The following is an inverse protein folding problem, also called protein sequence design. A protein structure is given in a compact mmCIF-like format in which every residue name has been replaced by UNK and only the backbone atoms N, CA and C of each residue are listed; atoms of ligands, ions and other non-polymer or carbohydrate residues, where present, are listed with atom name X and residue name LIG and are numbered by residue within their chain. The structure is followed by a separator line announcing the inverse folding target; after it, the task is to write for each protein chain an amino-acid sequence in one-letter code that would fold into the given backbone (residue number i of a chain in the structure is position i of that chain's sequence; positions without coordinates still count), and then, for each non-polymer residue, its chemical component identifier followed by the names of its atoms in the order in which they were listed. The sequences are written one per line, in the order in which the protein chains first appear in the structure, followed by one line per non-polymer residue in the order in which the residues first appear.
data_IF_443643785443
#
_entry.id   IF_443643785443
#
_cell.length_a   1.000
_cell.length_b   1.000
_cell.length_c   1.000
_cell.angle_alpha   90.00
_cell.angle_beta   90.00
_cell.angle_gamma   90.00
#
_symmetry.space_group_name_H-M   'P 1'
#
loop_
_entity.id
_entity.type
_entity.pdbx_description
1 polymer ?
2 non-polymer ?
3 water ?
#
# COMPACT_ATOMS: atom_id res chain seq x y z
N UNK A 1 2.04 -2.04 -22.01
CA UNK A 1 1.71 -3.00 -20.92
C UNK A 1 2.90 -3.56 -20.08
N UNK A 2 4.15 -3.40 -20.49
CA UNK A 2 5.29 -3.64 -19.57
C UNK A 2 6.11 -2.38 -19.31
N UNK A 3 6.45 -2.11 -18.05
CA UNK A 3 7.25 -0.97 -17.67
C UNK A 3 8.43 -1.42 -16.81
N UNK A 4 9.60 -0.88 -17.09
CA UNK A 4 10.84 -1.31 -16.45
C UNK A 4 11.50 -0.18 -15.67
N UNK A 5 12.07 -0.52 -14.53
CA UNK A 5 12.84 0.43 -13.75
C UNK A 5 14.25 -0.10 -13.47
N UNK A 6 15.22 0.80 -13.40
CA UNK A 6 16.58 0.44 -13.03
C UNK A 6 17.60 0.49 -14.15
N UNK A 7 17.15 0.67 -15.39
CA UNK A 7 18.08 0.94 -16.48
C UNK A 7 17.64 2.14 -17.34
N UNK A 8 17.79 3.33 -16.78
CA UNK A 8 17.43 4.58 -17.45
C UNK A 8 16.37 5.33 -16.67
N UNK A 9 15.23 4.69 -16.49
CA UNK A 9 14.10 5.29 -15.78
C UNK A 9 13.85 4.52 -14.50
N UNK A 10 13.62 5.25 -13.40
CA UNK A 10 13.39 4.64 -12.11
C UNK A 10 11.96 4.81 -11.62
N UNK A 11 11.09 5.39 -12.45
CA UNK A 11 9.67 5.53 -12.12
C UNK A 11 8.77 5.61 -13.35
N UNK A 12 7.61 4.98 -13.26
CA UNK A 12 6.52 5.16 -14.22
C UNK A 12 5.21 5.20 -13.45
N UNK A 13 4.37 6.16 -13.79
CA UNK A 13 3.03 6.18 -13.25
C UNK A 13 2.05 6.64 -14.31
N UNK A 14 0.86 6.08 -14.25
CA UNK A 14 -0.18 6.46 -15.19
C UNK A 14 -1.47 5.82 -14.77
N UNK A 15 -2.37 5.70 -15.74
CA UNK A 15 -3.69 5.11 -15.54
C UNK A 15 -4.01 4.17 -16.70
N UNK A 16 -4.78 3.13 -16.42
CA UNK A 16 -5.32 2.26 -17.47
C UNK A 16 -6.56 1.51 -17.00
N UNK A 17 -7.56 1.43 -17.86
CA UNK A 17 -8.87 0.84 -17.50
C UNK A 17 -9.46 1.43 -16.19
N UNK A 18 -9.17 2.70 -15.93
CA UNK A 18 -9.72 3.40 -14.77
C UNK A 18 -8.98 3.19 -13.47
N UNK A 19 -7.86 2.46 -13.51
CA UNK A 19 -7.09 2.16 -12.33
C UNK A 19 -5.68 2.72 -12.48
N UNK A 20 -5.17 3.33 -11.41
CA UNK A 20 -3.84 3.88 -11.44
C UNK A 20 -2.83 2.76 -11.57
N UNK A 21 -1.64 3.08 -12.08
CA UNK A 21 -0.47 2.25 -11.82
C UNK A 21 0.72 3.13 -11.44
N UNK A 22 1.60 2.58 -10.62
CA UNK A 22 2.85 3.22 -10.29
C UNK A 22 3.90 2.16 -9.99
N UNK A 23 5.10 2.38 -10.52
CA UNK A 23 6.26 1.57 -10.18
C UNK A 23 7.41 2.53 -9.90
N UNK A 24 8.18 2.26 -8.86
CA UNK A 24 9.28 3.15 -8.48
C UNK A 24 10.42 2.34 -7.90
N UNK A 25 11.64 2.77 -8.25
CA UNK A 25 12.90 2.24 -7.70
C UNK A 25 13.75 3.41 -7.28
N UNK A 26 14.41 3.31 -6.12
CA UNK A 26 15.31 4.37 -5.70
C UNK A 26 16.56 4.37 -6.58
N UNK A 27 17.44 5.36 -6.39
CA UNK A 27 18.68 5.48 -7.17
C UNK A 27 19.86 4.70 -6.59
N UNK A 28 19.55 3.78 -5.67
CA UNK A 28 20.55 3.00 -4.93
C UNK A 28 20.87 1.66 -5.60
N UNK A 29 20.27 1.38 -6.75
CA UNK A 29 20.56 0.18 -7.51
C UNK A 29 19.37 -0.75 -7.67
N UNK A 30 19.61 -1.86 -8.35
CA UNK A 30 18.59 -2.88 -8.56
C UNK A 30 17.82 -2.62 -9.84
N UNK A 31 16.84 -3.47 -10.10
CA UNK A 31 15.97 -3.32 -11.24
C UNK A 31 14.58 -3.85 -10.91
N UNK A 32 13.63 -3.62 -11.82
CA UNK A 32 12.27 -4.08 -11.60
C UNK A 32 11.35 -3.79 -12.76
N UNK A 33 10.13 -4.33 -12.69
CA UNK A 33 9.17 -4.17 -13.77
C UNK A 33 7.75 -4.42 -13.29
N UNK A 34 6.81 -3.86 -14.04
CA UNK A 34 5.38 -4.08 -13.87
C UNK A 34 4.79 -4.36 -15.24
N UNK A 35 4.07 -5.47 -15.34
CA UNK A 35 3.29 -5.79 -16.54
C UNK A 35 1.83 -5.59 -16.18
N UNK A 36 1.12 -4.77 -16.96
CA UNK A 36 -0.30 -4.52 -16.73
C UNK A 36 -1.14 -5.68 -17.26
N UNK A 37 -2.19 -6.02 -16.53
CA UNK A 37 -3.27 -6.84 -17.07
C UNK A 37 -4.52 -5.99 -17.17
N UNK A 38 -5.64 -6.61 -17.54
CA UNK A 38 -6.92 -5.90 -17.62
C UNK A 38 -7.35 -5.38 -16.26
N UNK A 39 -8.09 -4.28 -16.30
CA UNK A 39 -8.66 -3.72 -15.07
C UNK A 39 -7.55 -3.17 -14.22
N UNK A 40 -7.49 -3.63 -12.96
CA UNK A 40 -6.47 -3.19 -12.01
C UNK A 40 -5.37 -4.22 -11.82
N UNK A 41 -5.40 -5.30 -12.60
CA UNK A 41 -4.48 -6.40 -12.39
C UNK A 41 -3.08 -6.03 -12.89
N UNK A 42 -2.07 -6.67 -12.30
CA UNK A 42 -0.68 -6.46 -12.69
C UNK A 42 0.24 -7.55 -12.16
N UNK A 43 1.39 -7.68 -12.81
CA UNK A 43 2.48 -8.51 -12.27
C UNK A 43 3.67 -7.60 -12.05
N UNK A 44 4.25 -7.69 -10.86
CA UNK A 44 5.40 -6.88 -10.51
C UNK A 44 6.56 -7.81 -10.20
N UNK A 45 7.74 -7.44 -10.67
CA UNK A 45 8.96 -8.15 -10.30
C UNK A 45 10.01 -7.14 -9.88
N UNK A 46 10.80 -7.52 -8.87
CA UNK A 46 11.90 -6.68 -8.43
C UNK A 46 13.14 -7.50 -8.06
N UNK A 47 14.30 -6.96 -8.40
CA UNK A 47 15.59 -7.46 -7.97
C UNK A 47 16.36 -6.31 -7.33
N UNK A 48 16.19 -6.14 -6.03
CA UNK A 48 16.79 -5.01 -5.30
C UNK A 48 17.44 -5.47 -4.00
N UNK A 49 17.99 -6.70 -4.00
CA UNK A 49 18.70 -7.24 -2.85
C UNK A 49 20.10 -6.65 -2.79
N UNK A 50 20.13 -5.33 -2.68
CA UNK A 50 21.36 -4.56 -2.59
C UNK A 50 21.19 -3.60 -1.41
N UNK A 51 22.30 -3.03 -0.94
CA UNK A 51 22.23 -2.05 0.15
C UNK A 51 21.32 -0.87 -0.19
N UNK A 52 20.33 -0.63 0.68
CA UNK A 52 19.33 0.41 0.53
C UNK A 52 18.47 0.29 -0.74
N UNK A 53 18.43 -0.91 -1.32
CA UNK A 53 17.53 -1.23 -2.43
C UNK A 53 16.11 -1.06 -1.97
N UNK A 54 15.28 -0.46 -2.83
CA UNK A 54 14.00 0.06 -2.43
C UNK A 54 13.08 0.14 -3.65
N UNK A 55 12.02 -0.65 -3.62
CA UNK A 55 11.16 -0.85 -4.77
C UNK A 55 9.70 -0.82 -4.33
N UNK A 56 8.84 -0.30 -5.22
CA UNK A 56 7.40 -0.42 -5.04
C UNK A 56 6.65 -0.50 -6.38
N UNK A 57 5.54 -1.24 -6.36
CA UNK A 57 4.62 -1.35 -7.50
C UNK A 57 3.21 -1.38 -6.93
N UNK A 58 2.31 -0.58 -7.48
CA UNK A 58 0.96 -0.52 -6.95
C UNK A 58 -0.05 -0.11 -7.99
N UNK A 59 -1.28 -0.59 -7.83
CA UNK A 59 -2.40 -0.15 -8.64
C UNK A 59 -3.64 0.03 -7.78
N UNK A 60 -4.48 0.98 -8.16
CA UNK A 60 -5.67 1.24 -7.37
C UNK A 60 -6.60 2.27 -7.95
N UNK A 61 -7.54 2.69 -7.09
CA UNK A 61 -8.60 3.61 -7.45
C UNK A 61 -8.35 4.95 -6.77
N UNK A 62 -8.29 6.02 -7.58
CA UNK A 62 -8.15 7.39 -7.07
C UNK A 62 -9.54 7.86 -6.64
N UNK A 63 -9.60 8.46 -5.45
CA UNK A 63 -10.85 8.99 -4.89
C UNK A 63 -10.93 10.51 -4.88
N UNK A 64 -9.84 11.19 -5.24
CA UNK A 64 -9.86 12.62 -5.48
C UNK A 64 -9.81 13.52 -4.25
N UNK A 65 -9.56 12.95 -3.08
CA UNK A 65 -9.42 13.73 -1.85
C UNK A 65 -10.63 14.65 -1.65
N UNK A 66 -11.81 14.08 -1.83
CA UNK A 66 -13.05 14.85 -1.86
C UNK A 66 -13.76 14.83 -0.53
N UNK A 67 -13.71 13.70 0.16
CA UNK A 67 -14.42 13.59 1.43
C UNK A 67 -13.77 12.66 2.42
N UNK A 68 -14.07 12.90 3.70
CA UNK A 68 -13.55 12.12 4.80
C UNK A 68 -13.62 10.65 4.44
N UNK A 69 -12.51 9.92 4.64
CA UNK A 69 -12.43 8.52 4.26
C UNK A 69 -13.55 7.64 4.85
N UNK A 70 -14.02 8.01 6.05
CA UNK A 70 -15.11 7.29 6.72
C UNK A 70 -16.54 7.69 6.28
N UNK A 71 -16.68 8.72 5.45
CA UNK A 71 -17.96 9.05 4.84
C UNK A 71 -18.42 8.06 3.77
N UNK A 72 -17.52 7.27 3.23
CA UNK A 72 -17.91 6.25 2.24
C UNK A 72 -18.57 5.12 3.01
N UNK A 73 -19.81 4.79 2.65
CA UNK A 73 -20.55 3.80 3.44
C UNK A 73 -19.88 2.45 3.38
N UNK A 74 -19.34 2.10 2.22
CA UNK A 74 -18.71 0.81 2.06
C UNK A 74 -17.64 0.90 1.01
N UNK A 75 -16.43 0.42 1.34
CA UNK A 75 -15.34 0.30 0.37
C UNK A 75 -14.85 -1.14 0.45
N UNK A 76 -14.89 -1.82 -0.69
CA UNK A 76 -14.43 -3.20 -0.77
C UNK A 76 -13.22 -3.35 -1.66
N UNK A 77 -12.38 -4.31 -1.31
CA UNK A 77 -11.25 -4.69 -2.16
C UNK A 77 -11.15 -6.21 -2.19
N UNK A 78 -11.21 -6.79 -3.39
CA UNK A 78 -11.02 -8.22 -3.58
C UNK A 78 -9.77 -8.42 -4.41
N UNK A 79 -8.92 -9.34 -3.99
CA UNK A 79 -7.66 -9.55 -4.66
C UNK A 79 -7.28 -11.02 -4.64
N UNK A 80 -6.47 -11.44 -5.60
CA UNK A 80 -5.82 -12.74 -5.57
C UNK A 80 -4.45 -12.56 -6.20
N UNK A 81 -3.43 -13.11 -5.54
CA UNK A 81 -2.05 -12.93 -5.98
C UNK A 81 -1.18 -14.13 -5.64
N UNK A 82 -0.15 -14.31 -6.44
CA UNK A 82 1.02 -15.15 -6.10
C UNK A 82 2.09 -14.15 -5.69
N UNK A 83 2.69 -14.35 -4.52
CA UNK A 83 3.59 -13.38 -3.93
C UNK A 83 4.72 -14.16 -3.25
N UNK A 84 5.95 -13.83 -3.65
CA UNK A 84 7.12 -14.62 -3.28
C UNK A 84 8.32 -13.66 -3.15
N UNK A 85 9.09 -13.77 -2.06
CA UNK A 85 10.37 -13.08 -1.93
C UNK A 85 11.44 -14.13 -2.19
N UNK A 86 12.31 -13.85 -3.16
CA UNK A 86 13.29 -14.84 -3.62
C UNK A 86 14.72 -14.52 -3.17
N UNK A 87 14.96 -13.29 -2.68
CA UNK A 87 16.24 -12.93 -2.09
C UNK A 87 16.04 -11.90 -1.00
N UNK A 88 16.93 -11.89 -0.02
CA UNK A 88 16.84 -10.92 1.05
C UNK A 88 18.24 -10.61 1.56
N UNK A 89 18.70 -9.39 1.30
CA UNK A 89 19.97 -8.91 1.85
C UNK A 89 19.65 -8.11 3.11
N UNK A 90 19.37 -8.81 4.20
CA UNK A 90 18.78 -8.23 5.41
C UNK A 90 17.58 -7.36 5.04
N UNK A 91 16.71 -7.93 4.22
CA UNK A 91 15.63 -7.18 3.65
C UNK A 91 14.26 -7.72 4.00
N UNK A 92 13.28 -7.15 3.32
CA UNK A 92 11.89 -7.49 3.58
C UNK A 92 11.01 -7.04 2.43
N UNK A 93 9.76 -7.47 2.49
CA UNK A 93 8.73 -7.05 1.55
C UNK A 93 7.38 -7.26 2.18
N UNK A 94 6.37 -6.61 1.60
CA UNK A 94 5.00 -6.73 2.02
C UNK A 94 4.03 -6.58 0.86
N UNK A 95 2.83 -7.13 1.05
CA UNK A 95 1.72 -6.95 0.14
C UNK A 95 0.60 -6.33 1.00
N UNK A 96 0.09 -5.18 0.58
CA UNK A 96 -0.87 -4.48 1.39
C UNK A 96 -1.79 -3.58 0.61
N UNK A 97 -2.92 -3.26 1.22
CA UNK A 97 -3.73 -2.15 0.75
C UNK A 97 -3.05 -0.89 1.23
N UNK A 98 -3.08 0.13 0.40
CA UNK A 98 -2.26 1.30 0.58
C UNK A 98 -2.99 2.55 0.11
N UNK A 99 -2.73 3.66 0.78
CA UNK A 99 -3.24 4.95 0.30
C UNK A 99 -2.93 6.05 1.26
N UNK A 100 -3.58 7.20 1.06
CA UNK A 100 -3.43 8.37 1.94
C UNK A 100 -4.75 8.98 2.36
N UNK A 101 -4.73 9.63 3.52
CA UNK A 101 -5.74 10.61 3.88
C UNK A 101 -5.12 12.00 3.80
N UNK A 102 -5.63 12.80 2.87
CA UNK A 102 -5.17 14.16 2.63
C UNK A 102 -5.79 15.10 3.68
N UNK A 103 -4.94 15.95 4.26
CA UNK A 103 -5.39 16.91 5.29
C UNK A 103 -5.37 18.36 4.80
N UNK A 104 -5.11 18.55 3.52
CA UNK A 104 -5.10 19.88 2.92
C UNK A 104 -6.48 20.51 3.09
N UNK A 105 -6.51 21.66 3.79
CA UNK A 105 -7.74 22.38 4.08
C UNK A 105 -8.43 21.91 5.34
N UNK A 106 -7.81 20.98 6.07
CA UNK A 106 -8.44 20.32 7.20
C UNK A 106 -7.70 20.67 8.49
N UNK A 107 -8.37 21.41 9.34
CA UNK A 107 -7.77 21.92 10.56
C UNK A 107 -7.84 20.84 11.65
N UNK A 108 -6.71 20.56 12.29
CA UNK A 108 -6.64 19.56 13.36
C UNK A 108 -6.55 18.10 12.90
N UNK A 109 -6.32 17.90 11.60
CA UNK A 109 -6.30 16.57 11.00
C UNK A 109 -4.90 16.26 10.44
N UNK A 110 -4.31 15.11 10.82
CA UNK A 110 -2.99 14.80 10.30
C UNK A 110 -3.01 14.28 8.85
N UNK A 111 -1.87 14.42 8.19
CA UNK A 111 -1.64 13.80 6.91
C UNK A 111 -1.30 12.34 7.23
N UNK A 112 -1.97 11.41 6.56
CA UNK A 112 -1.82 9.99 6.85
C UNK A 112 -1.48 9.17 5.61
N UNK A 113 -0.50 8.29 5.77
CA UNK A 113 -0.21 7.23 4.83
C UNK A 113 -0.62 5.95 5.54
N UNK A 114 -1.53 5.19 4.93
CA UNK A 114 -2.10 4.01 5.60
C UNK A 114 -1.72 2.71 4.89
N UNK A 115 -1.68 1.62 5.69
CA UNK A 115 -1.35 0.28 5.22
C UNK A 115 -2.27 -0.78 5.89
N UNK A 116 -2.84 -1.65 5.08
CA UNK A 116 -3.54 -2.82 5.55
C UNK A 116 -2.71 -3.99 5.01
N UNK A 117 -1.86 -4.54 5.87
CA UNK A 117 -0.83 -5.50 5.43
C UNK A 117 -1.37 -6.93 5.56
N UNK A 118 -1.48 -7.56 4.39
CA UNK A 118 -2.08 -8.88 4.25
C UNK A 118 -1.02 -9.98 4.32
N UNK A 119 0.18 -9.67 3.86
CA UNK A 119 1.29 -10.60 3.88
C UNK A 119 2.60 -9.80 3.91
N UNK A 120 3.64 -10.44 4.45
CA UNK A 120 4.96 -9.83 4.52
C UNK A 120 5.99 -10.94 4.60
N UNK A 121 7.24 -10.59 4.34
CA UNK A 121 8.35 -11.52 4.49
C UNK A 121 9.48 -10.84 5.24
N UNK A 122 9.96 -11.54 6.28
CA UNK A 122 11.16 -11.21 7.09
C UNK A 122 10.94 -10.14 8.13
N UNK A 123 10.24 -9.07 7.75
CA UNK A 123 9.99 -7.94 8.64
C UNK A 123 8.71 -7.22 8.24
N UNK A 124 8.02 -6.72 9.25
CA UNK A 124 6.83 -5.90 9.09
C UNK A 124 6.88 -4.83 10.18
N UNK A 125 6.40 -3.60 9.90
CA UNK A 125 6.27 -2.59 10.95
C UNK A 125 5.43 -3.06 12.13
N UNK A 126 5.80 -2.61 13.32
CA UNK A 126 5.09 -2.99 14.53
C UNK A 126 5.27 -1.91 15.61
N UNK A 127 4.30 -1.84 16.49
CA UNK A 127 4.35 -0.99 17.66
C UNK A 127 3.26 -1.44 18.59
N UNK A 128 3.31 -0.94 19.81
CA UNK A 128 2.26 -1.17 20.79
C UNK A 128 0.93 -0.84 20.14
N UNK A 129 0.06 -1.84 20.07
CA UNK A 129 -1.20 -1.72 19.38
C UNK A 129 -2.31 -2.52 20.03
N UNK A 130 -3.37 -2.73 19.24
CA UNK A 130 -4.61 -3.30 19.71
C UNK A 130 -5.02 -4.32 18.67
N UNK A 131 -5.52 -5.47 19.11
CA UNK A 131 -6.07 -6.47 18.19
C UNK A 131 -7.54 -6.18 17.94
N UNK A 132 -7.94 -6.26 16.68
CA UNK A 132 -9.34 -6.09 16.30
C UNK A 132 -9.72 -7.21 15.33
N UNK A 133 -11.03 -7.42 15.20
CA UNK A 133 -11.57 -8.43 14.30
C UNK A 133 -12.25 -7.74 13.11
N UNK A 134 -11.71 -7.95 11.92
CA UNK A 134 -12.28 -7.43 10.67
C UNK A 134 -12.31 -8.56 9.63
N UNK A 135 -13.43 -8.69 8.91
CA UNK A 135 -13.64 -9.77 7.94
C UNK A 135 -13.34 -11.16 8.51
N UNK A 136 -13.70 -11.36 9.77
CA UNK A 136 -13.53 -12.66 10.42
C UNK A 136 -12.13 -12.94 10.91
N UNK A 137 -11.22 -11.98 10.74
CA UNK A 137 -9.80 -12.20 10.99
C UNK A 137 -9.20 -11.19 11.99
N UNK A 138 -8.12 -11.59 12.66
CA UNK A 138 -7.44 -10.71 13.58
C UNK A 138 -6.45 -9.80 12.86
N UNK A 139 -6.51 -8.51 13.19
CA UNK A 139 -5.57 -7.51 12.71
C UNK A 139 -5.07 -6.74 13.92
N UNK A 140 -3.76 -6.47 13.94
CA UNK A 140 -3.20 -5.55 14.89
C UNK A 140 -3.17 -4.17 14.29
N UNK A 141 -3.72 -3.20 15.04
CA UNK A 141 -3.75 -1.80 14.63
C UNK A 141 -2.86 -0.91 15.51
N UNK A 142 -2.22 0.03 14.85
CA UNK A 142 -1.37 1.00 15.51
C UNK A 142 -1.08 2.11 14.54
N UNK A 143 -0.59 3.21 15.10
CA UNK A 143 -0.17 4.35 14.33
C UNK A 143 1.22 4.74 14.83
N UNK A 144 1.98 5.44 13.99
CA UNK A 144 3.30 5.91 14.36
C UNK A 144 3.68 7.11 13.51
N UNK A 145 4.63 7.91 14.01
CA UNK A 145 5.13 9.07 13.27
C UNK A 145 6.11 8.60 12.20
N UNK A 146 6.15 9.32 11.09
CA UNK A 146 7.14 9.09 10.06
C UNK A 146 7.56 10.44 9.51
N UNK A 147 8.83 10.55 9.16
CA UNK A 147 9.38 11.76 8.56
C UNK A 147 9.92 11.37 7.19
N UNK A 148 9.45 12.06 6.16
CA UNK A 148 9.86 11.71 4.81
C UNK A 148 9.05 12.42 3.75
N UNK A 149 9.34 12.12 2.48
CA UNK A 149 8.61 12.69 1.35
C UNK A 149 7.17 12.20 1.37
N UNK A 150 6.32 12.88 0.63
CA UNK A 150 4.90 12.89 0.90
C UNK A 150 4.18 13.15 -0.42
N UNK A 151 2.90 12.80 -0.51
CA UNK A 151 2.08 13.14 -1.71
C UNK A 151 1.99 14.65 -1.98
N UNK A 152 2.19 15.45 -0.94
CA UNK A 152 2.22 16.92 -0.98
C UNK A 152 3.58 17.58 -1.19
N UNK A 153 4.67 16.84 -1.09
CA UNK A 153 6.01 17.43 -1.25
C UNK A 153 7.13 16.61 -0.64
N UNK A 154 8.17 17.30 -0.15
CA UNK A 154 9.32 16.64 0.46
C UNK A 154 9.30 16.64 1.98
N UNK A 155 10.29 15.96 2.57
CA UNK A 155 10.35 15.74 4.03
C UNK A 155 9.40 16.61 4.86
N UNK A 156 8.36 15.99 5.37
CA UNK A 156 7.65 16.51 6.54
C UNK A 156 7.38 15.34 7.49
N UNK A 157 6.94 15.66 8.71
CA UNK A 157 6.58 14.64 9.69
C UNK A 157 5.07 14.42 9.64
N UNK A 158 4.67 13.18 9.35
CA UNK A 158 3.25 12.86 9.20
C UNK A 158 2.93 11.57 9.95
N UNK A 159 1.71 11.08 9.83
CA UNK A 159 1.30 9.85 10.50
C UNK A 159 1.17 8.68 9.53
N UNK A 160 1.46 7.50 10.04
CA UNK A 160 1.13 6.28 9.34
C UNK A 160 0.17 5.46 10.19
N UNK A 161 -0.90 4.96 9.55
CA UNK A 161 -1.86 4.06 10.19
C UNK A 161 -1.69 2.66 9.65
N UNK A 162 -1.73 1.68 10.55
CA UNK A 162 -1.50 0.27 10.21
C UNK A 162 -2.58 -0.65 10.73
N UNK A 163 -3.01 -1.57 9.86
CA UNK A 163 -3.63 -2.84 10.28
C UNK A 163 -2.78 -3.93 9.70
N UNK A 164 -2.29 -4.82 10.57
CA UNK A 164 -1.44 -5.92 10.17
C UNK A 164 -2.15 -7.24 10.45
N UNK A 165 -2.43 -7.96 9.37
CA UNK A 165 -3.15 -9.24 9.43
C UNK A 165 -2.30 -10.26 10.15
N UNK A 166 -2.88 -10.96 11.12
CA UNK A 166 -2.12 -11.91 11.92
C UNK A 166 -1.90 -13.26 11.23
N UNK A 167 -2.85 -13.66 10.40
CA UNK A 167 -2.74 -14.85 9.57
C UNK A 167 -2.47 -14.41 8.12
N UNK A 168 -1.21 -14.41 7.71
CA UNK A 168 -0.84 -13.99 6.36
C UNK A 168 -1.67 -14.69 5.27
N UNK A 169 -1.99 -13.96 4.21
CA UNK A 169 -2.62 -14.57 3.03
C UNK A 169 -2.36 -13.73 1.80
N UNK A 170 -2.65 -14.32 0.63
CA UNK A 170 -2.41 -13.66 -0.65
C UNK A 170 -3.67 -13.57 -1.52
N UNK A 171 -4.83 -13.80 -0.94
CA UNK A 171 -6.09 -13.59 -1.64
C UNK A 171 -7.22 -13.41 -0.66
N UNK A 172 -8.22 -12.64 -1.06
CA UNK A 172 -9.45 -12.58 -0.29
C UNK A 172 -10.16 -11.25 -0.41
N UNK A 173 -11.19 -11.08 0.41
CA UNK A 173 -11.95 -9.85 0.46
C UNK A 173 -11.49 -9.01 1.65
N UNK A 174 -11.35 -7.70 1.42
CA UNK A 174 -11.06 -6.74 2.47
C UNK A 174 -12.15 -5.67 2.50
N UNK A 175 -12.76 -5.48 3.66
CA UNK A 175 -13.69 -4.39 3.86
C UNK A 175 -12.87 -3.21 4.35
N UNK A 176 -12.30 -2.50 3.37
CA UNK A 176 -11.40 -1.36 3.61
C UNK A 176 -12.05 -0.32 4.53
N UNK A 177 -13.34 -0.06 4.33
CA UNK A 177 -14.10 0.89 5.13
C UNK A 177 -14.14 0.52 6.62
N UNK A 178 -14.13 -0.77 6.93
CA UNK A 178 -14.10 -1.27 8.31
C UNK A 178 -12.78 -1.00 9.01
N UNK A 179 -11.67 -1.10 8.28
CA UNK A 179 -10.37 -0.70 8.81
C UNK A 179 -10.35 0.79 9.16
N UNK A 180 -10.85 1.60 8.26
CA UNK A 180 -10.96 3.05 8.48
C UNK A 180 -11.79 3.35 9.75
N UNK A 181 -12.91 2.63 9.91
CA UNK A 181 -13.80 2.81 11.08
C UNK A 181 -13.10 2.41 12.37
N UNK A 182 -12.30 1.33 12.35
CA UNK A 182 -11.54 0.92 13.55
C UNK A 182 -10.50 1.98 13.93
N UNK A 183 -9.80 2.51 12.94
CA UNK A 183 -8.80 3.55 13.21
C UNK A 183 -9.48 4.78 13.82
N UNK A 184 -10.63 5.16 13.26
CA UNK A 184 -11.43 6.29 13.77
C UNK A 184 -11.90 6.05 15.21
N UNK A 185 -12.20 4.79 15.55
CA UNK A 185 -12.65 4.45 16.90
C UNK A 185 -11.57 4.62 17.96
N UNK A 186 -10.31 4.65 17.53
CA UNK A 186 -9.20 4.93 18.41
C UNK A 186 -9.05 6.43 18.68
N UNK A 187 -9.83 7.26 17.99
CA UNK A 187 -9.69 8.70 18.11
C UNK A 187 -8.63 9.28 17.18
N UNK A 188 -8.16 8.51 16.21
CA UNK A 188 -7.19 9.02 15.24
C UNK A 188 -7.87 9.88 14.18
N UNK A 189 -7.25 11.02 13.84
CA UNK A 189 -7.77 11.92 12.83
C UNK A 189 -7.82 11.29 11.45
N UNK A 190 -8.93 11.53 10.76
CA UNK A 190 -9.20 10.96 9.44
C UNK A 190 -9.49 12.09 8.46
N UNK A 191 -8.61 12.25 7.48
CA UNK A 191 -8.78 13.26 6.44
C UNK A 191 -9.48 12.70 5.22
N UNK A 192 -9.28 13.38 4.09
CA UNK A 192 -9.99 13.06 2.86
C UNK A 192 -9.31 11.91 2.11
N UNK A 193 -10.09 10.96 1.61
CA UNK A 193 -9.53 9.78 0.96
C UNK A 193 -8.88 10.10 -0.39
N UNK A 194 -7.58 9.89 -0.47
CA UNK A 194 -6.78 10.13 -1.67
C UNK A 194 -6.85 8.93 -2.62
N UNK A 195 -6.58 7.73 -2.12
CA UNK A 195 -6.62 6.52 -2.95
C UNK A 195 -6.80 5.24 -2.14
N UNK A 196 -7.19 4.17 -2.83
CA UNK A 196 -7.16 2.82 -2.29
C UNK A 196 -6.43 1.94 -3.31
N UNK A 197 -5.26 1.44 -2.92
CA UNK A 197 -4.38 0.72 -3.83
C UNK A 197 -3.97 -0.60 -3.24
N UNK A 198 -3.67 -1.58 -4.09
CA UNK A 198 -2.94 -2.75 -3.65
C UNK A 198 -1.48 -2.52 -4.03
N UNK A 199 -0.60 -2.74 -3.06
CA UNK A 199 0.78 -2.32 -3.11
C UNK A 199 1.74 -3.47 -2.75
N UNK A 200 2.74 -3.67 -3.60
CA UNK A 200 3.88 -4.55 -3.29
C UNK A 200 5.15 -3.69 -3.17
N UNK A 201 5.86 -3.90 -2.07
CA UNK A 201 6.98 -3.07 -1.63
C UNK A 201 8.14 -3.97 -1.22
N UNK A 202 9.35 -3.58 -1.59
CA UNK A 202 10.54 -4.37 -1.25
C UNK A 202 11.65 -3.47 -0.76
N UNK A 203 12.29 -3.90 0.34
CA UNK A 203 13.50 -3.27 0.85
C UNK A 203 14.62 -4.30 0.92
N UNK A 204 15.70 -4.05 0.18
CA UNK A 204 16.86 -4.95 0.19
C UNK A 204 16.45 -6.41 -0.08
N UNK A 205 15.53 -6.57 -1.03
CA UNK A 205 14.98 -7.87 -1.35
C UNK A 205 14.72 -8.01 -2.84
N UNK A 206 14.40 -9.23 -3.26
CA UNK A 206 13.94 -9.51 -4.60
C UNK A 206 12.72 -10.38 -4.50
N UNK A 207 11.82 -10.26 -5.47
CA UNK A 207 10.63 -11.09 -5.47
C UNK A 207 9.69 -10.88 -6.63
N UNK A 208 8.49 -11.40 -6.47
CA UNK A 208 7.44 -11.27 -7.49
C UNK A 208 6.06 -11.20 -6.84
N UNK A 209 5.19 -10.38 -7.40
CA UNK A 209 3.82 -10.30 -6.96
C UNK A 209 2.99 -10.31 -8.24
N UNK A 210 2.32 -11.43 -8.48
CA UNK A 210 1.49 -11.61 -9.66
C UNK A 210 0.02 -11.50 -9.26
N UNK A 211 -0.55 -10.30 -9.47
CA UNK A 211 -1.89 -10.00 -8.99
C UNK A 211 -2.87 -10.28 -10.11
N UNK A 212 -3.49 -11.46 -10.06
CA UNK A 212 -4.37 -11.92 -11.12
C UNK A 212 -5.83 -11.44 -10.94
N UNK A 213 -6.16 -11.00 -9.75
CA UNK A 213 -7.52 -10.53 -9.44
C UNK A 213 -7.35 -9.31 -8.58
N UNK A 214 -7.95 -8.19 -8.98
CA UNK A 214 -7.97 -6.99 -8.14
C UNK A 214 -9.14 -6.13 -8.51
N UNK A 215 -10.06 -5.98 -7.58
CA UNK A 215 -11.23 -5.17 -7.75
C UNK A 215 -11.38 -4.25 -6.55
N UNK A 216 -11.56 -2.96 -6.80
CA UNK A 216 -11.82 -2.00 -5.72
C UNK A 216 -13.12 -1.29 -6.04
N UNK A 217 -13.98 -1.14 -5.05
CA UNK A 217 -15.26 -0.51 -5.28
C UNK A 217 -15.83 0.13 -4.01
N UNK A 218 -16.78 1.04 -4.23
CA UNK A 218 -17.59 1.62 -3.16
C UNK A 218 -19.06 1.33 -3.40
N UNK A 219 -19.85 1.37 -2.34
CA UNK A 219 -21.31 1.25 -2.43
C UNK A 219 -21.93 2.23 -1.44
X LIG B 1 -8.47 -2.86 -21.03
X LIG C 1 -18.59 13.58 7.24
#
# INVERSE_FOLDING_TARGET
MKFTVGNGQNQHKGVNDGFSYEIWLDNTGGNGSMTLGSGATFKAEWNAAVNRGNFLARRGLDFGSQKKATDYDYIGLDYAATYKQTASASGNSRLCVYGWFQNRGLNGVPLVEYYIIEDWVDWVPDAQGKMVTIDGAQYKIFQMDHTGPTINGGSETFKQYFSVRQQKRTSGHITVSDHFKEWAKQGWGIGNLYEVALNAEGWQSSGVADVTLLDVYTTPKGSSPALEHHHHHH
CD CD
CD CD
#
